data_IF_247424512156
#
_entry.id   IF_247424512156
#
_cell.length_a   1.000
_cell.length_b   1.000
_cell.length_c   1.000
_cell.angle_alpha   90.00
_cell.angle_beta   90.00
_cell.angle_gamma   90.00
#
_symmetry.space_group_name_H-M   'P 1'
#
loop_
_entity.id
_entity.type
_entity.pdbx_description
1 polymer ?
#
# COMPACT_ATOMS: atom_id res chain seq x y z
N UNK A 1 -10.53 -4.65 -13.04
CA UNK A 1 -10.70 -3.27 -12.44
C UNK A 1 -12.29 -3.16 -12.55
N UNK A 2 -12.98 -2.77 -11.70
CA UNK A 2 -14.25 -2.30 -11.01
C UNK A 2 -13.92 -1.07 -10.59
N UNK A 3 -15.43 -0.11 -11.91
CA UNK A 3 -15.45 0.70 -11.09
C UNK A 3 -15.48 1.73 -9.60
N UNK A 4 -15.53 0.50 -8.58
CA UNK A 4 -15.56 1.28 -7.25
C UNK A 4 -14.19 1.29 -7.15
N UNK A 5 -13.17 1.15 -7.53
CA UNK A 5 -11.80 1.32 -7.06
C UNK A 5 -11.27 2.32 -8.24
N UNK A 6 -12.11 2.88 -8.98
CA UNK A 6 -11.15 4.19 -9.87
C UNK A 6 -10.84 5.45 -9.11
N UNK A 7 -10.90 5.93 -8.05
CA UNK A 7 -11.33 6.72 -7.43
C UNK A 7 -9.58 6.03 -6.66
N UNK A 8 -9.28 5.35 -5.76
CA UNK A 8 -8.79 4.52 -5.03
C UNK A 8 -7.57 5.06 -5.97
N UNK A 9 -7.80 4.25 -7.05
CA UNK A 9 -5.99 4.30 -8.00
C UNK A 9 -5.80 5.43 -8.59
N UNK A 10 -6.79 6.44 -9.15
CA UNK A 10 -6.28 7.58 -9.16
C UNK A 10 -5.82 8.10 -7.81
N UNK A 11 -6.05 7.96 -6.88
CA UNK A 11 -5.62 8.66 -5.19
C UNK A 11 -4.32 7.91 -5.76
N UNK A 12 -3.80 6.85 -5.78
CA UNK A 12 -2.39 6.07 -5.89
C UNK A 12 -1.70 6.72 -6.78
N UNK A 13 -2.26 6.68 -7.52
CA UNK A 13 -1.07 7.68 -8.77
C UNK A 13 -0.63 8.64 -8.55
N UNK A 14 -1.59 9.83 -7.75
CA UNK A 14 -1.06 11.04 -7.62
C UNK A 14 0.01 11.03 -5.97
N UNK A 15 -0.44 10.00 -5.64
CA UNK A 15 0.50 9.78 -4.26
C UNK A 15 1.72 9.17 -4.99
N UNK A 16 1.88 8.62 -6.12
CA UNK A 16 2.92 8.00 -7.02
C UNK A 16 3.88 9.39 -7.24
N UNK A 17 3.38 10.29 -7.94
CA UNK A 17 4.19 11.57 -8.22
C UNK A 17 4.72 12.94 -6.99
N UNK A 18 4.14 12.22 -6.04
CA UNK A 18 4.42 12.66 -4.74
C UNK A 18 5.75 12.08 -4.14
N UNK A 19 6.42 11.02 -4.49
CA UNK A 19 7.30 9.80 -3.82
C UNK A 19 8.77 10.86 -3.86
N UNK A 20 9.74 10.85 -3.19
CA UNK A 20 11.25 10.94 -2.82
C UNK A 20 12.63 10.38 -3.17
N UNK A 21 12.34 10.22 -4.31
CA UNK A 21 12.94 9.17 -4.29
C UNK A 21 14.62 9.43 -5.33
N UNK A 22 15.76 10.35 -4.46
CA UNK A 22 16.55 11.43 -5.12
C UNK A 22 17.68 9.94 -5.59
N UNK A 23 17.39 8.76 -4.95
CA UNK A 23 18.69 7.72 -4.60
C UNK A 23 18.23 6.75 -5.64
N UNK A 24 17.21 6.25 -5.80
CA UNK A 24 16.70 5.32 -6.24
C UNK A 24 15.94 5.38 -7.37
N UNK A 25 15.30 6.51 -7.59
CA UNK A 25 14.65 6.94 -8.65
C UNK A 25 13.23 5.45 -8.91
N UNK A 26 12.96 5.24 -8.25
CA UNK A 26 11.85 4.53 -7.67
C UNK A 26 10.77 4.55 -7.20
N UNK A 27 9.88 5.72 -7.71
CA UNK A 27 8.80 5.83 -7.20
C UNK A 27 7.80 4.46 -7.08
N UNK A 28 7.03 4.84 -5.69
CA UNK A 28 5.91 4.00 -5.71
C UNK A 28 5.07 4.82 -4.73
N UNK A 29 3.31 4.95 -4.79
CA UNK A 29 2.61 5.47 -4.20
C UNK A 29 1.26 4.56 -3.82
N UNK A 30 0.79 4.89 -2.87
CA UNK A 30 0.12 3.92 -2.26
C UNK A 30 -1.53 4.83 -1.96
N UNK A 31 -2.56 3.93 -1.88
CA UNK A 31 -3.86 4.71 -1.48
C UNK A 31 -4.83 3.64 -0.53
N UNK A 32 -5.08 4.06 0.63
CA UNK A 32 -6.13 3.01 1.81
C UNK A 32 -7.38 3.50 1.10
N UNK A 33 -8.17 2.46 0.98
CA UNK A 33 -9.88 3.09 0.79
C UNK A 33 -10.52 2.66 2.11
N UNK A 34 -11.22 3.29 3.01
CA UNK A 34 -11.56 3.38 4.58
C UNK A 34 -12.91 3.29 4.22
N UNK A 35 -13.53 2.56 5.01
CA UNK A 35 -15.40 1.64 4.87
C UNK A 35 -16.17 3.20 5.33
N UNK A 36 -15.78 4.32 5.60
CA UNK A 36 -15.89 5.72 5.89
C UNK A 36 -16.09 6.34 4.77
N UNK A 37 -15.29 5.99 3.65
CA UNK A 37 -15.31 6.54 2.33
C UNK A 37 -14.41 7.64 2.06
N UNK A 38 -13.11 7.62 3.08
CA UNK A 38 -12.37 8.30 3.18
C UNK A 38 -11.20 7.66 2.26
N UNK A 39 -9.80 8.54 1.86
CA UNK A 39 -8.90 7.49 1.32
C UNK A 39 -7.95 8.38 1.99
N UNK A 40 -6.70 7.52 2.09
CA UNK A 40 -5.39 7.67 2.70
C UNK A 40 -4.08 7.53 1.82
N UNK A 41 -3.60 8.64 1.67
CA UNK A 41 -2.35 8.26 0.30
C UNK A 41 -0.78 8.15 0.99
N UNK A 42 -0.05 7.45 0.43
CA UNK A 42 1.00 7.64 0.96
C UNK A 42 1.86 7.34 -0.50
N UNK A 43 3.48 7.37 -0.14
CA UNK A 43 4.42 7.46 -1.26
C UNK A 43 5.81 7.11 -0.56
N UNK A 44 6.51 6.72 -0.98
CA UNK A 44 8.06 6.17 -0.68
C UNK A 44 8.67 7.16 -0.58
N UNK A 45 9.32 7.52 0.71
CA UNK A 45 10.19 8.47 1.04
C UNK A 45 11.64 8.15 1.48
N UNK A 46 12.24 8.22 0.98
CA UNK A 46 14.16 7.95 1.32
C UNK A 46 14.63 9.15 1.99
N UNK A 47 16.18 8.61 2.12
CA UNK A 47 16.85 9.35 2.96
C UNK A 47 17.98 8.94 2.94
N UNK A 48 19.27 9.40 3.05
CA UNK A 48 20.24 9.25 2.48
C UNK A 48 20.71 8.12 3.46
N UNK A 49 20.54 7.82 4.82
CA UNK A 49 20.38 7.16 5.57
C UNK A 49 19.83 5.92 5.23
N UNK A 50 19.94 4.92 4.47
CA UNK A 50 18.71 4.06 4.19
C UNK A 50 18.11 3.26 4.28
N UNK A 51 18.29 2.85 5.29
CA UNK A 51 17.39 2.07 6.42
C UNK A 51 16.32 2.93 7.40
N UNK A 52 16.14 4.61 7.07
CA UNK A 52 14.94 5.16 7.25
C UNK A 52 14.05 5.52 6.38
N UNK A 53 14.46 5.41 5.01
CA UNK A 53 13.90 4.98 4.06
C UNK A 53 12.24 4.35 4.47
N UNK A 54 11.09 5.30 4.64
CA UNK A 54 10.07 4.17 4.08
C UNK A 54 8.67 4.23 3.20
N UNK A 55 8.40 3.00 3.03
CA UNK A 55 7.44 2.50 1.60
C UNK A 55 6.35 3.66 1.86
N UNK A 56 5.57 3.54 0.26
CA UNK A 56 4.30 3.88 0.38
C UNK A 56 3.33 3.33 1.14
N UNK A 57 3.40 1.93 1.18
CA UNK A 57 2.56 1.33 1.84
C UNK A 57 2.64 1.39 3.27
N UNK A 58 3.43 2.08 4.07
CA UNK A 58 3.48 1.59 5.61
C UNK A 58 3.26 3.39 5.50
N UNK A 59 3.72 4.20 4.66
CA UNK A 59 3.41 5.76 4.91
C UNK A 59 1.99 5.67 5.42
N UNK A 60 1.36 5.53 4.11
CA UNK A 60 -0.34 5.42 4.08
C UNK A 60 -1.13 4.57 5.48
N UNK A 61 -0.84 3.28 5.99
CA UNK A 61 -1.16 2.68 6.91
C UNK A 61 -1.04 3.31 7.83
N UNK A 62 0.58 4.23 8.53
CA UNK A 62 1.00 4.37 9.95
C UNK A 62 -0.08 5.84 9.70
N UNK A 63 -0.43 6.52 8.80
CA UNK A 63 -0.78 8.13 8.60
C UNK A 63 -2.31 7.50 8.97
N UNK A 64 -3.02 6.69 8.23
CA UNK A 64 -4.37 6.08 8.66
C UNK A 64 -4.56 5.47 10.49
N UNK A 65 -3.53 4.74 11.21
CA UNK A 65 -3.51 4.31 12.07
C UNK A 65 -3.00 5.59 13.06
N UNK A 66 -2.14 7.11 12.65
CA UNK A 66 -2.33 8.24 13.17
C UNK A 66 -3.41 8.74 13.54
N UNK A 67 -4.44 8.60 12.66
CA UNK A 67 -5.92 9.55 12.83
C UNK A 67 -6.98 8.93 12.99
N UNK A 68 -6.48 7.51 13.94
CA UNK A 68 -7.59 7.25 14.20
C UNK A 68 -8.26 5.63 13.64
N UNK A 69 -7.93 5.50 12.49
CA UNK A 69 -8.42 4.43 12.37
C UNK A 69 -7.63 2.99 12.88
N UNK A 70 -8.47 2.04 12.21
CA UNK A 70 -7.72 0.38 12.45
C UNK A 70 -8.10 -0.51 11.69
N UNK A 71 -7.89 -2.06 11.83
CA UNK A 71 -8.00 -2.34 11.04
C UNK A 71 -9.27 -3.07 10.40
N UNK A 72 -10.14 -2.92 10.99
CA UNK A 72 -11.72 -3.54 10.65
C UNK A 72 -12.06 -2.10 9.78
N UNK A 73 -11.38 -0.97 9.91
CA UNK A 73 -11.69 0.51 9.13
C UNK A 73 -11.16 0.52 7.66
N UNK A 74 -10.60 -0.36 7.39
CA UNK A 74 -9.60 -0.35 6.45
C UNK A 74 -10.38 -1.67 5.03
N UNK A 75 -10.90 -1.04 3.86
CA UNK A 75 -11.27 -1.99 2.82
C UNK A 75 -10.22 -2.43 1.63
N UNK A 76 -9.30 -1.76 1.44
CA UNK A 76 -8.54 -2.44 0.20
C UNK A 76 -7.35 -1.36 0.15
N UNK A 77 -6.17 -1.75 -0.31
CA UNK A 77 -5.14 -0.78 -0.73
C UNK A 77 -4.86 -0.93 -2.43
N UNK A 78 -4.70 0.43 -2.53
CA UNK A 78 -4.17 0.37 -4.42
C UNK A 78 -2.36 0.59 -3.93
N UNK A 79 -1.87 -0.30 -4.94
CA UNK A 79 -0.41 0.02 -5.27
C UNK A 79 0.31 0.42 -6.85
N UNK A 80 0.78 1.48 -6.71
CA UNK A 80 1.51 1.68 -7.88
C UNK A 80 3.29 2.04 -7.93
N UNK A 81 3.64 1.24 -8.87
CA UNK A 81 5.09 1.20 -8.80
C UNK A 81 5.82 1.78 -10.17
N UNK A 82 6.60 2.09 -10.10
CA UNK A 82 7.31 2.33 -11.42
C UNK A 82 7.89 1.01 -12.22
N UNK A 83 6.87 0.18 -12.63
CA UNK A 83 7.48 -1.34 -13.00
C UNK A 83 6.38 -1.15 -15.04
N UNK A 84 6.94 -2.22 -15.08
CA UNK A 84 6.63 -2.65 -17.04
C UNK A 84 5.27 -3.36 -16.21
N UNK A 85 5.19 -4.34 -15.09
CA UNK A 85 4.23 -4.80 -14.88
C UNK A 85 4.10 -4.83 -13.14
N UNK A 86 2.79 -5.44 -12.55
CA UNK A 86 2.79 -5.05 -11.23
C UNK A 86 3.57 -5.88 -10.30
N UNK A 87 4.33 -5.10 -9.62
CA UNK A 87 5.07 -5.81 -8.52
C UNK A 87 4.61 -5.77 -7.29
N UNK A 88 4.45 -7.04 -6.40
CA UNK A 88 3.57 -7.19 -4.99
C UNK A 88 4.97 -6.88 -3.99
N UNK A 89 4.41 -6.15 -2.27
CA UNK A 89 5.18 -5.36 -1.77
C UNK A 89 6.56 -5.83 -1.48
N UNK A 90 6.75 -5.61 -0.76
CA UNK A 90 7.71 -6.15 -0.05
C UNK A 90 7.83 -6.89 1.35
N UNK A 91 8.62 -7.60 1.20
CA UNK A 91 8.37 -8.64 2.80
C UNK A 91 7.78 -7.88 4.01
N UNK A 92 8.57 -6.66 4.31
CA UNK A 92 8.53 -6.25 5.75
C UNK A 92 6.88 -5.31 5.25
N UNK A 93 6.84 -4.95 4.29
CA UNK A 93 5.27 -4.25 4.03
C UNK A 93 4.12 -4.93 3.99
N UNK A 94 4.46 -6.31 3.52
CA UNK A 94 3.31 -7.35 3.60
C UNK A 94 3.02 -7.77 5.26
N UNK A 95 4.65 -8.08 5.84
CA UNK A 95 3.78 -8.15 7.62
C UNK A 95 3.38 -6.70 8.07
N UNK A 96 3.42 -5.78 7.55
CA UNK A 96 3.08 -4.77 8.12
C UNK A 96 1.58 -4.36 7.58
N UNK A 97 1.15 -5.03 6.56
CA UNK A 97 -0.57 -5.03 6.04
C UNK A 97 -1.43 -5.92 6.65
N UNK A 98 -0.38 -7.34 7.19
CA UNK A 98 -0.98 -8.67 7.78
C UNK A 98 -1.52 -8.26 8.88
N UNK A 99 -0.56 -6.97 9.50
CA UNK A 99 -1.28 -6.77 11.35
C UNK A 99 -1.93 -5.93 10.90
N UNK A 100 -1.74 -4.94 10.42
CA UNK A 100 -3.04 -3.71 10.39
C UNK A 100 -4.07 -3.70 9.29
N UNK A 101 -4.41 -4.56 8.49
CA UNK A 101 -5.29 -4.43 7.59
C UNK A 101 -6.01 -5.98 7.64
N UNK A 102 -7.75 -6.02 7.16
CA UNK A 102 -7.82 -7.43 7.34
C UNK A 102 -7.45 -8.32 6.33
N UNK A 103 -7.24 -10.19 6.67
CA UNK A 103 -6.72 -10.39 6.11
C UNK A 103 -7.70 -10.80 4.28
N UNK A 104 -8.63 -10.64 4.43
CA UNK A 104 -9.77 -10.21 3.29
C UNK A 104 -9.42 -9.21 1.98
N UNK A 105 -8.82 -7.96 3.47
CA UNK A 105 -8.86 -6.92 1.92
C UNK A 105 -7.96 -7.13 0.63
N UNK A 106 -8.77 -6.13 -0.15
CA UNK A 106 -8.06 -5.91 -1.36
C UNK A 106 -6.87 -5.62 -2.02
N UNK A 107 -6.18 -5.67 -2.42
CA UNK A 107 -4.86 -5.37 -2.63
C UNK A 107 -4.90 -5.27 -4.24
N UNK A 108 -4.92 -4.07 -4.79
CA UNK A 108 -4.43 -3.89 -6.15
C UNK A 108 -3.28 -3.31 -6.73
N UNK A 109 -2.48 -4.28 -7.15
CA UNK A 109 -1.59 -3.76 -7.88
C UNK A 109 -1.31 -3.31 -9.02
N UNK A 110 -0.72 -2.33 -9.50
CA UNK A 110 -0.70 -1.00 -10.44
C UNK A 110 1.08 -1.27 -10.86
N UNK A 111 1.25 -1.52 -12.41
CA UNK A 111 2.53 -0.88 -13.00
C UNK A 111 1.67 0.35 -13.73
N UNK A 112 3.36 1.10 -13.99
CA UNK A 112 2.91 2.83 -14.49
C UNK A 112 2.24 2.54 -15.76
N UNK A 113 2.34 1.38 -16.32
CA UNK A 113 1.85 1.35 -17.56
C UNK A 113 0.36 0.91 -17.78
N UNK A 114 -0.12 0.60 -16.27
CA UNK A 114 -2.07 0.39 -16.56
C UNK A 114 -2.34 -1.03 -16.21
N UNK A 115 -1.04 -2.06 -15.76
CA UNK A 115 -1.17 -2.90 -15.82
C UNK A 115 -1.93 -3.72 -14.49
N UNK A 116 -2.71 -4.27 -14.32
CA UNK A 116 -3.58 -4.81 -12.88
C UNK A 116 -3.47 -5.62 -12.55
N UNK A 117 -3.05 -6.19 -11.27
CA UNK A 117 -2.93 -7.36 -10.81
C UNK A 117 -4.03 -7.06 -8.99
N UNK A 118 -4.92 -7.84 -9.03
CA UNK A 118 -5.45 -8.30 -7.82
C UNK A 118 -5.59 -9.36 -6.47
N UNK A 119 -5.15 -8.86 -5.27
CA UNK A 119 -5.16 -10.35 -4.55
C UNK A 119 -5.67 -9.59 -3.21
N UNK A 120 -5.47 -10.57 -2.46
CA UNK A 120 -5.83 -10.32 -0.92
C UNK A 120 -4.30 -10.85 0.07
N UNK A 121 -4.75 -9.97 1.38
CA UNK A 121 -3.87 -9.51 1.96
C UNK A 121 -3.22 -11.25 2.40
N UNK A 122 -4.41 -12.29 2.68
CA UNK A 122 -3.69 -13.52 3.09
C UNK A 122 -3.41 -14.20 1.62
N UNK A 123 -3.66 -13.74 0.81
CA UNK A 123 -2.42 -14.24 -0.64
C UNK A 123 -1.37 -14.04 -0.24
N UNK A 124 -0.95 -12.54 -0.04
CA UNK A 124 0.20 -12.02 -0.10
C UNK A 124 1.11 -12.65 1.13
N UNK A 125 0.50 -13.03 1.60
CA UNK A 125 1.33 -13.72 3.08
C UNK A 125 0.62 -14.61 3.85
N UNK A 126 0.37 -15.62 3.36
CA UNK A 126 0.03 -16.94 4.10
C UNK A 126 0.93 -17.38 5.20
N UNK A 127 0.21 -17.70 5.94
CA UNK A 127 0.74 -18.65 7.26
C UNK A 127 1.42 -17.44 8.08
N UNK A 128 1.47 -16.05 8.12
CA UNK A 128 1.96 -14.84 8.55
C UNK A 128 2.14 -15.08 10.23
N UNK A 129 3.07 -14.61 10.05
CA UNK A 129 3.41 -13.90 11.98
C UNK A 129 2.20 -13.20 12.81
N UNK A 130 1.33 -13.39 14.01
CA UNK A 130 0.59 -12.61 14.50
C UNK A 130 0.60 -12.83 15.79
N UNK A 131 -0.18 -12.07 16.69
CA UNK A 131 -0.09 -11.67 17.76
C UNK A 131 -0.56 -12.87 18.64
N UNK A 132 -0.84 -14.14 18.20
CA UNK A 132 -1.25 -15.71 18.28
C UNK A 132 -0.09 -16.08 18.70
N UNK A 133 0.86 -15.81 17.89
CA UNK A 133 2.32 -16.19 18.11
C UNK A 133 3.20 -16.05 19.25
N UNK A 134 2.42 -15.07 19.89
CA UNK A 134 3.19 -14.27 21.03
C UNK A 134 3.54 -14.61 22.41
#
# INVERSE_FOLDING_TARGET
MTEKNTELIAAAKEAYENAYTPYSKFNVGAALKLKDGNIIKGANIENASYGLTNCAERSALFTAYTQGYRRDDIEAIAIVANTDRPISPCGACRQVMSELMPAKADVILLSNKGEVAEYTIEQLLPYSFTSEDL
#
